data_IF_921889744042
#
_entry.id   IF_921889744042
#
_cell.length_a   1.000
_cell.length_b   1.000
_cell.length_c   1.000
_cell.angle_alpha   90.00
_cell.angle_beta   90.00
_cell.angle_gamma   90.00
#
_symmetry.space_group_name_H-M   'P 1'
#
loop_
_entity.id
_entity.type
_entity.pdbx_description
1 polymer ?
#
# COMPACT_ATOMS: atom_id res chain seq x y z
N UNK A 1 1.13 15.60 4.14
CA UNK A 1 0.89 14.86 2.75
C UNK A 1 1.48 13.67 2.55
N UNK A 2 2.85 13.31 2.18
CA UNK A 2 3.90 12.10 1.96
C UNK A 2 3.96 11.36 3.57
N UNK A 3 3.86 11.83 4.65
CA UNK A 3 4.35 11.15 5.72
C UNK A 3 2.36 10.94 6.45
N UNK A 4 1.79 11.43 6.41
CA UNK A 4 0.25 11.50 6.78
C UNK A 4 -0.48 10.69 5.98
N UNK A 5 -0.05 10.63 4.65
CA UNK A 5 -1.07 9.74 3.93
C UNK A 5 -2.71 11.40 3.58
N UNK A 6 -2.48 12.27 4.36
CA UNK A 6 -3.50 13.44 4.34
C UNK A 6 -3.43 14.24 3.05
N UNK A 7 -3.96 14.72 2.63
CA UNK A 7 -3.44 16.08 1.55
C UNK A 7 -3.72 17.19 2.07
N UNK A 8 -4.24 17.19 3.40
CA UNK A 8 -3.93 18.59 4.04
C UNK A 8 -4.52 17.80 5.35
N UNK A 9 -3.65 19.02 6.25
CA UNK A 9 -3.85 18.98 8.12
C UNK A 9 -4.68 19.85 8.32
N UNK A 10 -5.60 19.50 9.39
CA UNK A 10 -6.17 20.66 10.04
C UNK A 10 -5.57 21.58 10.28
N UNK A 11 -6.30 22.84 10.42
CA UNK A 11 -5.52 24.17 10.70
C UNK A 11 -4.57 23.96 12.53
N UNK A 12 -5.72 23.55 13.23
CA UNK A 12 -4.91 23.62 14.49
C UNK A 12 -3.97 22.06 14.85
N UNK A 13 -4.02 21.36 14.05
CA UNK A 13 -2.77 20.25 13.86
C UNK A 13 -1.57 20.72 13.28
N UNK A 14 -1.63 21.48 12.04
CA UNK A 14 -0.89 22.24 11.22
C UNK A 14 0.04 22.94 11.81
N UNK A 15 -0.28 24.34 13.17
CA UNK A 15 0.41 24.79 14.12
C UNK A 15 1.26 24.14 14.63
N UNK A 16 1.10 22.57 14.69
CA UNK A 16 1.84 22.18 16.19
C UNK A 16 3.58 21.85 15.34
N UNK A 17 3.40 21.97 14.05
CA UNK A 17 4.30 21.78 12.70
C UNK A 17 4.96 22.85 12.38
N UNK A 18 4.63 24.72 12.88
CA UNK A 18 5.16 25.74 12.18
C UNK A 18 6.45 25.68 12.57
N UNK A 19 7.51 25.04 13.89
CA UNK A 19 8.59 25.55 13.51
C UNK A 19 9.30 24.08 12.76
N UNK A 20 9.50 24.25 11.91
CA UNK A 20 9.85 22.82 11.02
C UNK A 20 11.98 22.93 11.15
N UNK A 21 12.34 23.79 12.06
CA UNK A 21 13.55 23.66 12.42
C UNK A 21 13.65 22.42 13.34
N UNK A 22 12.82 22.64 14.45
CA UNK A 22 12.61 21.30 15.12
C UNK A 22 12.86 20.04 15.09
N UNK A 23 12.36 19.58 13.74
CA UNK A 23 12.47 18.16 13.05
C UNK A 23 13.69 17.96 11.82
N UNK A 24 14.62 18.80 11.93
CA UNK A 24 15.63 18.45 10.76
C UNK A 24 16.49 18.14 11.36
N UNK A 25 16.97 17.09 11.05
CA UNK A 25 18.23 16.50 11.67
C UNK A 25 19.65 17.39 10.28
N UNK A 26 19.48 17.73 9.39
CA UNK A 26 20.45 17.82 8.48
C UNK A 26 20.01 18.77 6.89
N UNK A 27 20.39 19.42 6.46
CA UNK A 27 20.29 20.17 5.67
C UNK A 27 21.52 20.45 4.24
N UNK A 28 21.45 20.22 3.36
CA UNK A 28 22.20 21.23 2.35
C UNK A 28 22.13 21.67 0.68
N UNK A 29 22.37 22.56 0.28
CA UNK A 29 22.57 23.01 -0.46
C UNK A 29 22.37 21.98 -1.98
N UNK A 30 21.76 21.67 -2.68
CA UNK A 30 21.94 21.14 -3.61
C UNK A 30 22.68 22.25 -5.29
N UNK A 31 23.33 21.77 -5.99
CA UNK A 31 24.20 22.49 -7.03
C UNK A 31 22.90 23.54 -8.30
N UNK A 32 21.36 23.12 -8.15
CA UNK A 32 20.40 23.78 -8.61
C UNK A 32 19.54 24.63 -8.18
N UNK A 33 20.43 25.19 -6.46
CA UNK A 33 20.04 26.09 -5.95
C UNK A 33 18.90 25.85 -5.41
N UNK A 34 18.37 24.14 -4.91
CA UNK A 34 17.30 23.57 -4.26
C UNK A 34 18.32 23.48 -2.76
N UNK A 35 17.42 23.00 -1.81
CA UNK A 35 17.94 22.71 -0.58
C UNK A 35 17.14 21.14 -0.56
N UNK A 36 18.41 20.65 0.02
CA UNK A 36 17.76 18.97 0.20
C UNK A 36 17.58 18.84 1.43
N UNK A 37 16.64 18.74 2.52
CA UNK A 37 16.74 18.24 3.72
C UNK A 37 16.20 17.03 4.51
N UNK A 38 16.89 16.65 5.32
CA UNK A 38 16.54 15.44 5.99
C UNK A 38 15.85 15.87 7.58
N UNK A 39 15.17 15.27 7.61
CA UNK A 39 14.04 15.25 8.55
C UNK A 39 14.27 14.48 9.62
N UNK A 40 14.69 14.47 11.06
CA UNK A 40 14.56 13.29 12.40
C UNK A 40 13.22 12.57 12.26
N UNK A 41 12.87 11.31 11.90
CA UNK A 41 12.01 10.49 11.66
C UNK A 41 11.61 10.46 12.85
N UNK A 42 12.64 9.99 13.91
CA UNK A 42 11.78 9.73 15.85
C UNK A 42 11.43 10.69 16.22
N UNK A 43 12.17 11.81 15.75
CA UNK A 43 11.32 13.47 17.06
C UNK A 43 9.60 13.78 15.94
N UNK A 44 9.80 13.71 14.73
CA UNK A 44 8.86 13.75 13.72
C UNK A 44 7.89 12.79 14.36
N UNK A 45 7.97 11.61 14.70
CA UNK A 45 6.98 10.66 14.72
C UNK A 45 6.42 10.95 16.26
N UNK A 46 7.21 11.17 16.84
CA UNK A 46 6.53 11.41 18.51
C UNK A 46 5.75 12.53 18.02
N UNK A 47 5.97 13.83 17.67
CA UNK A 47 4.70 14.46 17.29
C UNK A 47 3.89 14.14 16.46
N UNK A 48 3.50 13.59 15.35
CA UNK A 48 3.07 13.10 14.55
C UNK A 48 1.39 12.05 16.00
N UNK A 49 2.17 10.95 16.34
CA UNK A 49 1.53 10.53 17.82
C UNK A 49 0.96 11.26 18.81
N UNK A 50 1.59 12.28 19.48
CA UNK A 50 0.64 13.05 19.99
C UNK A 50 -0.03 14.29 19.49
N UNK A 51 0.17 14.06 18.29
CA UNK A 51 -1.16 14.89 17.00
C UNK A 51 -1.90 13.85 16.69
N UNK A 52 -1.89 13.21 17.40
CA UNK A 52 -3.11 11.70 17.12
C UNK A 52 -3.04 12.04 15.66
N UNK A 53 -2.00 12.14 14.71
CA UNK A 53 -1.78 11.79 13.00
C UNK A 53 -1.54 10.82 12.70
N UNK A 54 -2.49 10.31 11.73
CA UNK A 54 -2.05 8.90 11.22
C UNK A 54 -0.53 8.73 10.75
N UNK A 55 0.50 7.74 10.35
CA UNK A 55 1.84 7.63 9.67
C UNK A 55 1.54 6.56 8.99
N UNK A 56 1.82 7.26 7.24
CA UNK A 56 1.64 6.35 6.21
C UNK A 56 3.04 5.40 6.38
N UNK A 57 2.90 4.33 6.68
CA UNK A 57 4.77 3.62 6.33
C UNK A 57 5.90 4.19 5.06
N UNK A 58 6.95 4.15 5.34
CA UNK A 58 7.77 3.96 4.33
C UNK A 58 7.45 2.66 3.31
N UNK A 59 7.04 1.67 3.76
CA UNK A 59 7.02 0.45 2.66
C UNK A 59 5.31 0.78 1.96
N UNK A 60 5.68 1.15 1.33
CA UNK A 60 4.35 1.68 0.46
C UNK A 60 3.76 0.53 -0.86
N UNK A 61 2.71 -0.05 -1.41
CA UNK A 61 2.12 -0.66 -2.02
C UNK A 61 2.58 -0.17 -3.23
N UNK A 62 3.64 -0.72 -4.68
CA UNK A 62 3.66 -0.25 -5.73
C UNK A 62 2.04 -0.18 -6.38
N UNK A 63 1.54 0.78 -7.40
CA UNK A 63 0.87 1.26 -8.01
C UNK A 63 1.02 0.67 -9.54
N UNK A 64 0.10 -0.43 -10.33
CA UNK A 64 0.54 -0.07 -11.72
C UNK A 64 0.05 0.33 -12.50
N UNK A 65 -0.26 1.55 -13.32
CA UNK A 65 -1.25 2.23 -13.87
C UNK A 65 -1.22 1.87 -15.64
N UNK A 66 -2.22 1.32 -16.01
CA UNK A 66 -3.06 1.08 -17.18
C UNK A 66 -3.54 2.13 -17.93
N UNK A 67 -2.99 3.13 -18.46
CA UNK A 67 -3.94 4.35 -18.95
C UNK A 67 -4.13 3.83 -20.27
N UNK A 68 -5.64 3.51 -20.65
CA UNK A 68 -6.14 3.00 -21.83
C UNK A 68 -6.68 4.69 -22.97
N UNK A 69 -6.51 5.14 -23.65
CA UNK A 69 -7.02 6.16 -24.49
C UNK A 69 -7.60 5.99 -25.74
N UNK A 70 -8.45 6.39 -25.45
CA UNK A 70 -9.68 6.50 -27.06
C UNK A 70 -8.98 7.83 -27.79
N UNK A 71 -8.54 7.95 -28.57
CA UNK A 71 -8.33 9.04 -29.69
C UNK A 71 -9.76 9.57 -30.29
N UNK A 72 -10.47 8.68 -30.44
CA UNK A 72 -11.25 9.35 -31.76
C UNK A 72 -10.96 8.12 -33.05
N UNK A 73 -11.55 8.37 -33.83
CA UNK A 73 -12.00 7.24 -35.48
C UNK A 73 -10.91 6.05 -35.08
N UNK A 74 -10.81 5.20 -34.36
CA UNK A 74 -10.74 3.75 -33.77
C UNK A 74 -9.35 3.80 -33.70
N UNK A 75 -8.60 4.85 -33.23
CA UNK A 75 -7.33 5.37 -32.83
C UNK A 75 -7.38 4.89 -31.32
N UNK A 76 -6.67 4.06 -31.30
CA UNK A 76 -6.42 3.17 -29.44
C UNK A 76 -5.26 2.80 -28.83
N UNK A 77 -4.95 3.25 -27.73
CA UNK A 77 -3.50 2.58 -27.37
C UNK A 77 -3.65 2.66 -25.73
N UNK A 78 -2.72 2.30 -25.38
CA UNK A 78 -2.33 2.15 -23.70
C UNK A 78 -0.99 3.09 -23.64
N UNK A 79 -0.94 3.74 -22.70
CA UNK A 79 0.27 4.60 -22.28
C UNK A 79 0.92 3.54 -21.49
N UNK A 80 2.41 3.41 -22.27
CA UNK A 80 3.46 2.77 -21.61
C UNK A 80 4.41 3.43 -20.66
N UNK A 81 5.40 3.14 -20.46
CA UNK A 81 6.85 3.39 -19.90
C UNK A 81 7.50 4.05 -20.70
N UNK A 82 7.29 3.82 -22.32
CA UNK A 82 8.17 4.20 -23.50
C UNK A 82 7.26 4.92 -24.47
N UNK A 83 7.37 5.26 -25.53
CA UNK A 83 7.26 5.48 -26.66
C UNK A 83 5.49 6.58 -26.68
N UNK A 84 5.05 6.48 -27.94
CA UNK A 84 3.70 7.66 -27.87
C UNK A 84 2.70 6.86 -27.83
N UNK A 85 1.48 7.68 -28.49
CA UNK A 85 0.34 7.08 -28.19
C UNK A 85 0.38 6.98 -30.33
N UNK A 86 -0.83 6.40 -30.51
CA UNK A 86 -1.20 5.73 -31.69
C UNK A 86 -1.50 7.09 -32.40
N UNK A 87 -2.42 7.83 -32.44
CA UNK A 87 -2.61 9.29 -32.78
C UNK A 87 -2.59 10.76 -32.10
N UNK A 88 -1.11 10.44 -30.99
CA UNK A 88 -0.36 11.58 -30.67
C UNK A 88 0.94 11.49 -30.39
N UNK A 89 1.58 12.85 -30.70
CA UNK A 89 2.84 12.62 -30.51
C UNK A 89 3.67 11.97 -29.33
N UNK A 90 5.02 11.58 -29.66
CA UNK A 90 5.57 11.41 -28.23
C UNK A 90 5.69 12.38 -26.93
N UNK A 91 5.20 13.41 -27.34
CA UNK A 91 5.53 14.68 -26.13
C UNK A 91 4.17 14.93 -25.38
N UNK A 92 2.53 14.25 -26.41
CA UNK A 92 1.82 14.18 -25.59
C UNK A 92 1.63 12.88 -24.69
N UNK A 93 2.37 12.05 -24.63
CA UNK A 93 2.16 10.69 -24.29
C UNK A 93 3.35 10.74 -23.50
N UNK A 94 4.55 11.79 -23.28
CA UNK A 94 5.35 12.01 -22.15
C UNK A 94 4.70 13.24 -20.92
N UNK A 95 3.71 13.73 -21.36
CA UNK A 95 3.34 14.99 -20.63
C UNK A 95 1.82 14.22 -19.89
N UNK A 96 1.38 13.28 -20.78
CA UNK A 96 0.91 12.39 -19.91
C UNK A 96 1.40 10.97 -18.45
N UNK A 97 2.63 11.01 -18.57
CA UNK A 97 3.69 10.08 -17.52
C UNK A 97 3.60 11.67 -16.78
N UNK A 98 4.12 12.64 -17.06
CA UNK A 98 4.63 13.70 -16.14
C UNK A 98 3.95 13.88 -15.11
N UNK A 99 2.15 14.05 -15.90
CA UNK A 99 1.47 14.54 -15.07
C UNK A 99 1.30 13.27 -13.59
N UNK A 100 0.81 11.93 -14.71
CA UNK A 100 1.06 10.74 -13.91
C UNK A 100 1.74 10.30 -12.17
N UNK A 101 3.04 10.55 -12.87
CA UNK A 101 4.60 10.56 -11.99
C UNK A 101 4.23 11.68 -10.72
N UNK A 102 4.26 12.92 -11.24
CA UNK A 102 4.14 14.27 -10.51
C UNK A 102 3.00 13.86 -9.17
N UNK A 103 2.05 13.21 -9.70
CA UNK A 103 0.58 13.44 -9.04
C UNK A 103 1.52 12.18 -7.68
N UNK A 104 1.60 11.14 -8.34
CA UNK A 104 2.06 10.01 -7.21
C UNK A 104 3.26 10.48 -6.57
N UNK A 105 4.18 11.63 -7.07
CA UNK A 105 5.64 11.89 -6.13
C UNK A 105 4.49 12.46 -4.94
N UNK A 106 4.08 13.71 -5.46
CA UNK A 106 3.66 14.82 -4.57
C UNK A 106 2.98 13.93 -3.28
N UNK A 107 2.51 12.52 -3.45
CA UNK A 107 2.06 11.59 -2.75
C UNK A 107 2.86 10.59 -1.68
N UNK A 108 3.92 10.50 -2.60
CA UNK A 108 5.15 9.63 -1.83
C UNK A 108 4.59 8.23 -3.00
N UNK A 109 3.84 8.20 -4.03
CA UNK A 109 2.98 6.38 -4.33
C UNK A 109 4.40 5.86 -5.09
N UNK A 110 4.37 4.85 -5.32
CA UNK A 110 5.30 4.08 -5.80
C UNK A 110 4.38 3.99 -7.08
N UNK A 111 4.76 4.00 -8.16
CA UNK A 111 4.12 4.60 -9.58
C UNK A 111 4.81 3.85 -10.67
N UNK A 112 4.12 2.69 -10.98
CA UNK A 112 4.75 1.87 -12.15
C UNK A 112 3.90 1.91 -13.73
N UNK A 113 4.25 2.40 -14.58
CA UNK A 113 3.67 1.97 -15.91
C UNK A 113 4.22 0.97 -16.47
N UNK A 114 3.53 0.51 -17.36
CA UNK A 114 3.86 -1.09 -17.91
C UNK A 114 4.74 -0.83 -19.33
N UNK A 115 5.66 -1.99 -19.29
CA UNK A 115 6.45 -1.43 -20.53
C UNK A 115 5.69 -1.58 -21.74
N UNK A 116 4.43 -2.53 -21.61
CA UNK A 116 3.76 -2.38 -23.44
C UNK A 116 4.33 -3.53 -23.83
N UNK A 117 5.40 -3.99 -23.73
CA UNK A 117 6.29 -5.11 -24.67
C UNK A 117 5.43 -6.31 -24.76
N UNK A 118 5.88 -7.67 -25.61
CA UNK A 118 5.32 -8.47 -25.83
C UNK A 118 4.75 -9.84 -24.91
N UNK A 119 4.80 -9.09 -23.88
CA UNK A 119 4.13 -10.40 -22.70
C UNK A 119 2.99 -9.44 -22.06
N UNK A 120 3.30 -7.55 -22.38
CA UNK A 120 1.50 -7.46 -21.46
C UNK A 120 1.04 -7.26 -23.12
N UNK A 121 1.35 -7.13 -23.87
CA UNK A 121 0.09 -7.04 -25.02
C UNK A 121 -0.59 -8.63 -25.14
N UNK A 122 0.37 -9.71 -24.37
CA UNK A 122 -0.26 -10.97 -24.26
C UNK A 122 -1.11 -11.01 -23.71
N UNK A 123 -1.20 -10.61 -22.20
CA UNK A 123 -2.11 -10.75 -20.97
C UNK A 123 -2.51 -9.31 -21.02
N UNK A 124 -3.01 -8.42 -21.41
CA UNK A 124 -4.03 -7.45 -21.46
C UNK A 124 -4.51 -6.48 -22.48
N UNK A 125 -5.60 -6.14 -22.71
CA UNK A 125 -6.24 -6.02 -24.29
C UNK A 125 -6.79 -4.48 -23.95
N UNK A 126 -6.46 -3.61 -24.83
CA UNK A 126 -7.21 -2.77 -24.56
C UNK A 126 -9.00 -2.66 -24.28
N UNK A 127 -9.71 -3.60 -24.46
CA UNK A 127 -10.50 -4.14 -24.43
C UNK A 127 -11.37 -4.34 -22.75
N UNK A 128 -10.04 -4.93 -22.20
CA UNK A 128 -9.96 -5.44 -20.83
C UNK A 128 -9.83 -4.40 -19.97
N UNK A 129 -8.59 -3.70 -20.47
CA UNK A 129 -8.76 -1.87 -19.63
C UNK A 129 -9.80 -1.39 -19.56
N UNK A 130 -10.62 -1.15 -21.03
CA UNK A 130 -12.26 -0.14 -21.36
C UNK A 130 -13.07 -0.64 -20.57
N UNK A 131 -13.17 -1.99 -20.27
CA UNK A 131 -14.25 -2.91 -19.77
C UNK A 131 -13.88 -2.84 -18.19
N UNK A 132 -13.12 -2.62 -17.69
CA UNK A 132 -12.61 -2.46 -16.30
C UNK A 132 -12.31 -3.90 -15.74
N UNK A 133 -11.84 -4.45 -16.35
CA UNK A 133 -11.70 -6.61 -16.36
C UNK A 133 -10.58 -6.44 -15.12
N UNK A 134 -11.10 -5.92 -13.80
CA UNK A 134 -9.61 -5.89 -12.77
C UNK A 134 -9.04 -7.21 -12.51
N UNK A 135 -9.20 -8.15 -12.84
CA UNK A 135 -8.80 -9.60 -12.28
C UNK A 135 -8.13 -9.81 -13.89
N UNK A 136 -8.36 -9.56 -14.76
CA UNK A 136 -7.57 -9.62 -15.80
C UNK A 136 -5.86 -8.79 -15.62
N UNK A 137 -6.90 -7.39 -14.95
CA UNK A 137 -5.32 -6.02 -15.30
C UNK A 137 -4.68 -6.49 -13.71
N UNK A 138 -4.71 -7.45 -13.06
CA UNK A 138 -4.60 -7.74 -11.75
C UNK A 138 -3.58 -8.75 -12.33
N UNK A 139 -3.66 -10.28 -13.22
CA UNK A 139 -3.00 -10.89 -13.36
C UNK A 139 -2.13 -10.47 -14.11
N UNK A 140 -1.73 -9.45 -15.26
CA UNK A 140 -1.37 -8.78 -16.06
C UNK A 140 -0.70 -7.72 -15.04
N UNK A 141 -0.26 -7.21 -13.89
CA UNK A 141 0.20 -6.97 -13.42
C UNK A 141 1.24 -7.24 -12.40
N UNK A 142 1.18 -8.80 -12.12
CA UNK A 142 2.05 -9.46 -11.12
C UNK A 142 2.76 -9.45 -11.39
N UNK A 143 3.51 -9.34 -12.93
CA UNK A 143 4.95 -9.28 -13.37
C UNK A 143 6.02 -8.10 -12.79
N UNK A 144 5.07 -7.03 -12.44
CA UNK A 144 5.57 -5.86 -11.94
C UNK A 144 5.71 -5.99 -9.77
N UNK A 145 5.28 -7.09 -9.76
CA UNK A 145 5.27 -7.37 -8.23
C UNK A 145 4.21 -6.20 -7.84
N UNK A 146 3.17 -5.72 -8.35
CA UNK A 146 2.04 -4.99 -7.52
C UNK A 146 0.90 -5.81 -7.03
N UNK A 147 0.31 -5.48 -6.10
CA UNK A 147 -1.24 -5.96 -5.84
C UNK A 147 -1.99 -4.67 -5.97
N UNK A 148 -1.97 -3.50 -6.41
CA UNK A 148 -2.71 -2.37 -6.49
C UNK A 148 -2.87 -2.02 -8.24
N UNK A 149 -3.77 -2.21 -8.76
CA UNK A 149 -3.72 -1.70 -10.31
C UNK A 149 -5.12 -0.25 -10.58
N UNK A 150 -4.44 0.00 -10.75
CA UNK A 150 -5.07 1.20 -11.32
C UNK A 150 -5.84 1.39 -12.65
N UNK A 151 -6.49 1.57 -12.96
CA UNK A 151 -7.28 1.52 -14.40
C UNK A 151 -7.62 3.16 -14.80
N UNK A 152 -6.84 3.74 -15.72
CA UNK A 152 -7.57 4.94 -16.52
C UNK A 152 -7.95 5.41 -17.73
N UNK A 153 -9.19 5.38 -18.10
CA UNK A 153 -9.72 5.13 -19.36
C UNK A 153 -10.30 6.76 -19.50
N UNK A 154 -8.74 7.13 -20.75
CA UNK A 154 -9.28 8.72 -21.15
C UNK A 154 -10.34 8.64 -22.55
N UNK A 155 -10.83 9.41 -22.89
CA UNK A 155 -11.29 9.99 -24.00
C UNK A 155 -10.83 11.26 -24.81
N UNK A 156 -10.51 11.53 -26.00
CA UNK A 156 -10.28 12.93 -26.48
C UNK A 156 -11.00 13.12 -27.27
N UNK A 157 -11.39 13.96 -27.03
CA UNK A 157 -12.29 15.36 -28.02
C UNK A 157 -11.71 16.13 -28.68
N UNK A 158 -11.00 15.89 -30.09
CA UNK A 158 -10.31 17.09 -30.61
C UNK A 158 -9.03 16.82 -29.55
N UNK A 159 -8.38 17.69 -29.44
CA UNK A 159 -7.16 18.38 -28.52
C UNK A 159 -7.56 18.67 -27.37
N UNK A 160 -8.77 18.39 -26.74
CA UNK A 160 -9.17 18.76 -25.68
C UNK A 160 -9.38 16.75 -24.86
N UNK A 161 -8.53 17.07 -23.96
CA UNK A 161 -8.61 15.80 -22.62
C UNK A 161 -9.66 16.25 -22.40
N UNK A 162 -10.65 14.99 -22.02
CA UNK A 162 -11.99 14.88 -21.28
C UNK A 162 -11.54 13.88 -20.02
N UNK A 163 -12.21 14.23 -18.70
CA UNK A 163 -12.27 13.40 -17.51
C UNK A 163 -11.82 12.18 -17.90
N UNK A 164 -11.13 11.92 -16.94
CA UNK A 164 -11.01 10.59 -16.71
C UNK A 164 -11.17 9.38 -15.77
N UNK A 165 -11.97 8.43 -16.48
CA UNK A 165 -12.75 7.47 -15.48
C UNK A 165 -12.00 6.47 -14.73
N UNK A 166 -11.41 6.59 -13.62
CA UNK A 166 -10.68 5.54 -13.15
C UNK A 166 -11.11 4.45 -12.22
N UNK A 167 -10.47 2.97 -12.04
CA UNK A 167 -10.94 2.11 -11.30
C UNK A 167 -9.66 1.93 -10.48
N UNK A 168 -9.68 1.70 -9.22
CA UNK A 168 -8.92 1.04 -8.52
C UNK A 168 -9.31 -0.52 -8.15
N UNK A 169 -8.46 -1.25 -8.54
CA UNK A 169 -8.63 -2.82 -7.79
C UNK A 169 -7.18 -3.22 -6.65
N UNK A 170 -7.45 -3.15 -5.64
CA UNK A 170 -6.57 -4.16 -4.69
C UNK A 170 -6.30 -5.71 -4.96
N UNK A 171 -6.32 -6.70 -4.61
CA UNK A 171 -6.02 -8.20 -4.80
C UNK A 171 -6.41 -8.54 -3.29
N UNK A 172 -7.94 -9.10 -3.07
CA UNK A 172 -8.60 -9.54 -2.44
C UNK A 172 -9.73 -8.21 -1.39
N UNK A 173 -9.69 -7.38 -2.32
CA UNK A 173 -10.68 -5.79 -1.77
C UNK A 173 -11.65 -6.18 -2.83
N UNK A 174 -12.85 -5.03 -2.74
CA UNK A 174 -13.54 -4.39 -3.18
C UNK A 174 -12.85 -3.45 -4.26
N UNK A 175 -13.24 -3.07 -5.32
CA UNK A 175 -12.71 -2.49 -6.38
C UNK A 175 -13.55 -1.23 -6.15
N UNK A 176 -12.65 0.06 -6.41
CA UNK A 176 -13.23 1.74 -5.95
C UNK A 176 -12.83 2.36 -7.58
N UNK A 177 -14.16 3.15 -7.99
CA UNK A 177 -14.19 4.16 -9.37
C UNK A 177 -14.39 5.46 -9.02
N UNK A 178 -13.74 6.43 -9.57
CA UNK A 178 -14.19 7.68 -9.52
C UNK A 178 -13.76 8.43 -11.42
N UNK A 179 -14.19 9.52 -11.57
CA UNK A 179 -14.10 10.34 -12.70
C UNK A 179 -13.23 11.94 -11.85
N UNK A 180 -12.49 11.93 -12.56
CA UNK A 180 -11.32 13.12 -12.06
C UNK A 180 -10.62 13.50 -13.63
N UNK A 181 -9.46 14.48 -13.17
CA UNK A 181 -8.41 14.46 -14.13
C UNK A 181 -7.61 13.40 -14.14
N UNK A 182 -5.89 13.59 -15.09
CA UNK A 182 -5.37 12.76 -15.55
C UNK A 182 -4.54 12.70 -14.05
N UNK A 183 -3.99 13.12 -13.25
CA UNK A 183 -3.71 13.34 -12.14
C UNK A 183 -4.17 12.87 -10.74
N UNK A 184 -5.82 13.09 -10.76
CA UNK A 184 -6.43 12.31 -9.72
C UNK A 184 -6.28 11.14 -9.71
N UNK A 185 -6.11 10.23 -10.84
CA UNK A 185 -6.00 9.01 -10.62
C UNK A 185 -5.34 8.49 -9.19
N UNK A 186 -3.76 8.95 -9.53
CA UNK A 186 -2.47 8.42 -8.49
C UNK A 186 -3.07 9.58 -7.17
N UNK A 187 -3.20 10.33 -7.01
CA UNK A 187 -3.97 11.09 -6.00
C UNK A 187 -5.20 10.60 -5.21
N UNK A 188 -6.04 10.10 -5.34
CA UNK A 188 -6.98 9.42 -5.34
C UNK A 188 -6.56 7.84 -4.23
N UNK A 189 -5.97 6.84 -5.45
CA UNK A 189 -5.33 5.82 -4.87
C UNK A 189 -4.69 6.27 -3.46
N UNK A 190 -3.82 7.32 -3.91
CA UNK A 190 -3.00 7.04 -2.53
C UNK A 190 -3.79 7.70 -1.39
N UNK A 191 -5.00 8.54 -1.45
CA UNK A 191 -5.80 9.00 -0.57
C UNK A 191 -6.11 7.64 0.03
N UNK A 192 -6.86 6.62 -0.81
CA UNK A 192 -7.55 5.91 -0.01
C UNK A 192 -6.40 4.62 0.50
N UNK A 193 -4.90 4.26 -0.59
CA UNK A 193 -4.45 3.35 0.25
C UNK A 193 -3.76 4.01 1.46
N UNK A 194 -3.73 4.73 1.81
CA UNK A 194 -3.22 6.08 3.06
C UNK A 194 -4.23 5.72 4.22
N UNK A 195 -5.81 5.64 3.84
CA UNK A 195 -6.59 5.85 4.84
C UNK A 195 -6.83 4.40 5.19
N UNK A 196 -6.63 3.15 4.47
CA UNK A 196 -6.71 1.88 4.58
C UNK A 196 -5.05 1.79 5.19
N UNK A 197 -4.06 2.33 5.22
CA UNK A 197 -2.87 1.55 5.77
C UNK A 197 -2.60 2.33 7.12
N UNK A 198 -2.89 3.80 7.02
CA UNK A 198 -2.32 4.48 7.99
C UNK A 198 -3.24 4.37 9.26
N UNK A 199 -4.13 3.82 8.91
CA UNK A 199 -4.85 2.79 10.28
C UNK A 199 -4.54 1.91 10.57
N UNK A 200 -3.91 1.46 9.84
CA UNK A 200 -2.70 0.06 10.87
C UNK A 200 -1.55 0.90 10.96
N UNK A 201 -1.08 1.73 10.66
CA UNK A 201 0.12 2.65 11.24
C UNK A 201 0.30 3.54 12.65
N UNK A 202 -1.47 3.86 12.68
CA UNK A 202 -2.03 4.25 13.76
C UNK A 202 -2.13 3.48 14.91
N UNK A 203 -1.96 1.90 14.79
CA UNK A 203 -1.82 1.00 16.01
C UNK A 203 -0.22 1.29 15.89
N UNK A 204 0.69 1.56 16.19
CA UNK A 204 1.71 2.09 16.53
C UNK A 204 2.14 1.49 17.85
N UNK A 205 1.13 0.87 18.76
CA UNK A 205 1.13 0.20 19.59
C UNK A 205 0.19 -1.22 19.25
N UNK A 206 -0.09 -1.32 17.67
CA UNK A 206 -0.61 -2.92 17.22
C UNK A 206 0.84 -4.10 17.99
N UNK A 207 0.10 -4.50 18.94
CA UNK A 207 0.92 -5.75 19.33
C UNK A 207 1.39 -6.69 18.26
N UNK A 208 2.42 -7.13 18.01
CA UNK A 208 2.18 -7.99 16.76
C UNK A 208 1.88 -9.89 17.64
N UNK A 209 1.35 -10.47 16.52
CA UNK A 209 0.77 -11.90 17.16
C UNK A 209 1.36 -12.87 16.25
N UNK A 210 2.20 -13.79 16.48
CA UNK A 210 2.67 -14.92 15.35
C UNK A 210 2.01 -15.63 15.99
N UNK A 211 0.74 -16.66 15.13
CA UNK A 211 0.43 -17.67 15.47
C UNK A 211 0.94 -18.72 14.24
N UNK A 212 1.38 -20.21 14.68
CA UNK A 212 2.30 -21.39 13.89
C UNK A 212 0.69 -22.07 14.06
N UNK A 213 0.92 -23.04 12.92
CA UNK A 213 0.62 -23.99 12.59
C UNK A 213 -0.78 -23.91 11.57
N UNK A 214 -1.11 -22.67 11.23
CA UNK A 214 -2.01 -22.23 10.02
C UNK A 214 -1.47 -23.15 8.62
N UNK A 215 -2.07 -23.94 8.33
CA UNK A 215 -2.15 -24.76 6.97
C UNK A 215 -3.32 -24.52 6.26
N UNK A 216 -4.13 -24.31 6.54
CA UNK A 216 -5.59 -24.27 5.51
C UNK A 216 -6.36 -23.05 5.86
N UNK A 217 -7.11 -22.76 5.12
CA UNK A 217 -7.59 -21.37 5.18
C UNK A 217 -9.06 -21.50 6.57
N UNK A 218 -9.12 -22.72 6.53
CA UNK A 218 -10.27 -22.61 7.84
C UNK A 218 -9.24 -22.64 9.31
N UNK A 219 -8.16 -23.23 9.04
CA UNK A 219 -7.51 -22.61 10.77
C UNK A 219 -7.26 -21.30 10.55
N UNK A 220 -6.70 -20.45 9.26
CA UNK A 220 -6.75 -18.91 9.20
C UNK A 220 -8.34 -18.33 9.59
N UNK A 221 -9.28 -18.94 9.52
CA UNK A 221 -10.50 -18.42 9.79
C UNK A 221 -10.86 -18.83 11.22
N UNK A 222 -10.34 -19.63 11.92
CA UNK A 222 -10.87 -20.05 12.93
C UNK A 222 -9.88 -18.79 14.10
N UNK A 223 -8.61 -18.70 13.47
CA UNK A 223 -7.91 -17.85 14.39
C UNK A 223 -8.33 -16.35 14.51
N UNK A 224 -8.23 -15.72 12.89
CA UNK A 224 -8.90 -14.61 12.86
C UNK A 224 -10.23 -14.20 13.50
N UNK A 225 -11.21 -15.32 13.67
CA UNK A 225 -12.39 -14.88 14.20
C UNK A 225 -12.32 -15.11 15.79
N UNK A 226 -11.16 -15.73 16.17
CA UNK A 226 -11.05 -16.41 17.76
C UNK A 226 -10.40 -14.61 18.18
N UNK A 227 -9.59 -14.30 17.34
CA UNK A 227 -9.18 -12.62 18.14
C UNK A 227 -9.54 -11.65 17.89
N UNK A 228 -10.86 -11.96 16.50
CA UNK A 228 -11.42 -10.82 16.53
C UNK A 228 -12.68 -10.51 17.97
N UNK A 229 -13.03 -11.80 18.45
CA UNK A 229 -13.69 -11.82 19.67
C UNK A 229 -13.51 -11.89 21.15
N UNK A 230 -11.98 -11.47 21.07
CA UNK A 230 -11.30 -10.94 22.09
C UNK A 230 -12.44 -9.55 22.86
N UNK A 231 -13.06 -9.39 23.63
CA UNK A 231 -13.38 -8.26 24.18
C UNK A 231 -12.24 -7.06 23.78
N UNK A 232 -10.86 -6.80 24.34
CA UNK A 232 -10.11 -6.22 24.43
C UNK A 232 -9.53 -5.66 23.02
N UNK A 233 -10.11 -6.43 22.12
CA UNK A 233 -9.47 -6.13 20.10
C UNK A 233 -10.18 -5.37 19.85
N UNK A 234 -9.93 -4.25 19.40
CA UNK A 234 -10.48 -3.11 18.74
C UNK A 234 -10.12 -3.81 17.10
N UNK A 235 -8.79 -4.41 16.89
CA UNK A 235 -8.64 -4.22 15.18
C UNK A 235 -7.81 -5.61 15.14
N UNK A 236 -7.87 -6.61 14.19
CA UNK A 236 -7.26 -7.57 13.53
C UNK A 236 -6.52 -6.92 11.86
N UNK A 237 -5.57 -6.90 12.17
CA UNK A 237 -5.07 -6.74 10.48
C UNK A 237 -3.72 -7.72 10.51
N UNK A 238 -3.41 -8.50 8.84
CA UNK A 238 -2.78 -9.95 8.86
C UNK A 238 -0.98 -8.51 8.31
N UNK A 239 -0.08 -9.00 8.80
CA UNK A 239 1.00 -8.00 8.76
C UNK A 239 1.65 -8.97 7.69
N UNK A 240 1.73 -9.94 7.85
CA UNK A 240 2.62 -11.03 7.48
C UNK A 240 1.99 -12.82 7.05
N UNK A 241 2.37 -13.65 6.08
CA UNK A 241 2.13 -14.85 6.06
C UNK A 241 3.15 -15.40 5.31
N UNK A 242 3.35 -16.25 6.16
CA UNK A 242 4.29 -17.29 6.25
C UNK A 242 4.17 -18.74 5.78
N UNK A 243 5.37 -19.38 5.22
CA UNK A 243 4.96 -20.64 5.35
C UNK A 243 4.37 -21.66 7.01
N UNK A 244 2.80 -22.29 6.63
CA UNK A 244 2.79 -22.95 8.19
C UNK A 244 2.65 -21.51 9.71
N UNK A 245 2.68 -20.05 9.27
CA UNK A 245 2.48 -19.33 9.66
C UNK A 245 1.61 -18.14 9.77
N UNK A 246 1.08 -17.24 9.92
CA UNK A 246 0.46 -16.17 9.99
C UNK A 246 0.74 -15.06 11.36
N UNK A 247 1.61 -13.87 11.07
CA UNK A 247 1.60 -12.56 11.63
C UNK A 247 0.25 -11.38 12.05
N UNK A 248 0.11 -11.59 12.65
CA UNK A 248 -1.28 -10.49 12.97
C UNK A 248 -1.10 -9.13 13.61
N UNK A 249 -1.48 -8.55 13.18
CA UNK A 249 -1.39 -6.82 14.01
C UNK A 249 -2.43 -6.59 14.74
N UNK A 250 -1.99 -6.29 16.32
CA UNK A 250 -3.56 -6.62 16.46
C UNK A 250 -3.73 -4.85 17.40
N UNK A 251 -4.67 -4.02 17.34
CA UNK A 251 -4.51 -3.07 17.93
C UNK A 251 -5.81 -3.51 19.32
N UNK A 252 -5.54 -3.63 19.99
CA UNK A 252 -5.76 -3.56 21.69
C UNK A 252 -6.11 -2.70 22.29
N UNK A 253 -7.30 -2.14 23.15
CA UNK A 253 -7.12 -1.14 24.13
C UNK A 253 -6.33 -1.79 25.48
N UNK A 254 -5.56 -2.40 25.72
CA UNK A 254 -4.55 -2.40 26.15
C UNK A 254 -3.14 -3.18 26.22
N UNK A 255 -2.57 -3.33 27.17
CA UNK A 255 -0.63 -3.83 26.76
C UNK A 255 -0.92 -5.19 26.34
N UNK A 256 0.59 -5.75 25.88
CA UNK A 256 1.22 -6.60 25.36
C UNK A 256 0.27 -8.04 26.33
N UNK A 257 0.66 -7.82 27.83
CA UNK A 257 0.62 -8.55 28.64
C UNK A 257 -0.85 -9.33 29.22
N UNK A 258 -1.85 -8.22 28.92
CA UNK A 258 -3.16 -8.65 29.43
C UNK A 258 -3.78 -9.48 28.09
N UNK A 259 -3.28 -8.50 26.62
CA UNK A 259 -3.71 -9.50 25.03
C UNK A 259 -2.99 -10.89 25.57
N UNK A 260 -1.76 -10.92 26.13
CA UNK A 260 -1.56 -12.89 26.05
C UNK A 260 -2.47 -13.34 27.32
N UNK A 261 -2.32 -12.78 28.14
CA UNK A 261 -3.73 -13.61 29.27
C UNK A 261 -4.90 -13.55 28.73
N UNK A 262 -5.47 -13.07 28.10
CA UNK A 262 -6.58 -12.98 27.61
C UNK A 262 -6.69 -14.18 26.26
N UNK A 263 -5.90 -13.93 25.22
CA UNK A 263 -5.57 -14.99 23.91
C UNK A 263 -5.37 -16.55 24.94
N UNK A 264 -4.77 -16.97 26.15
CA UNK A 264 -4.23 -18.07 26.57
C UNK A 264 -5.63 -18.62 27.20
N UNK A 265 -6.17 -17.70 27.81
CA UNK A 265 -7.51 -18.41 28.56
C UNK A 265 -8.87 -19.23 27.02
N UNK A 266 -8.65 -18.69 26.00
CA UNK A 266 -9.75 -18.69 25.02
C UNK A 266 -9.27 -20.54 24.27
N UNK A 267 -8.46 -20.98 24.89
CA UNK A 267 -8.49 -22.67 24.42
C UNK A 267 -8.37 -22.79 22.86
N UNK A 268 -8.11 -21.68 21.59
CA UNK A 268 -7.66 -21.90 21.03
C UNK A 268 -6.50 -21.58 20.24
N UNK A 269 -5.69 -21.04 21.46
CA UNK A 269 -4.09 -20.90 20.72
C UNK A 269 -3.43 -21.44 21.86
N UNK A 270 -2.37 -21.91 22.18
CA UNK A 270 -1.45 -21.97 23.28
C UNK A 270 0.07 -21.57 22.95
N UNK A 271 0.46 -20.42 24.02
CA UNK A 271 1.36 -19.77 24.10
C UNK A 271 2.68 -20.97 23.54
N UNK A 272 3.44 -20.41 22.52
CA UNK A 272 5.23 -21.22 22.07
C UNK A 272 6.14 -21.22 23.33
N UNK A 273 5.93 -22.03 23.44
CA UNK A 273 7.29 -21.75 24.86
C UNK A 273 8.63 -23.01 24.30
N UNK A 274 8.58 -22.73 23.38
CA UNK A 274 9.92 -23.34 21.90
C UNK A 274 11.34 -21.97 21.96
N UNK A 275 12.24 -22.69 22.87
CA UNK A 275 13.53 -21.74 23.17
C UNK A 275 13.94 -20.73 22.35
N UNK A 276 14.18 -19.69 23.13
CA UNK A 276 14.74 -18.41 22.52
C UNK A 276 14.44 -17.83 21.26
N UNK A 277 13.82 -16.52 21.84
CA UNK A 277 13.15 -15.86 20.78
C UNK A 277 14.07 -15.31 19.25
N UNK A 278 13.67 -16.03 18.38
CA UNK A 278 14.41 -15.47 17.16
C UNK A 278 14.54 -16.34 15.92
N UNK A 279 14.54 -17.73 15.49
CA UNK A 279 14.70 -18.27 13.89
C UNK A 279 13.54 -19.29 14.05
N UNK A 280 12.23 -19.28 13.57
CA UNK A 280 11.35 -19.91 12.59
C UNK A 280 12.63 -20.74 11.19
N UNK A 281 12.92 -21.62 11.59
CA UNK A 281 13.24 -22.28 10.73
C UNK A 281 12.29 -23.27 9.94
N UNK A 282 12.35 -22.83 8.66
CA UNK A 282 11.37 -23.03 7.47
C UNK A 282 11.90 -24.12 6.55
N UNK A 283 11.61 -25.62 7.00
CA UNK A 283 12.07 -26.56 6.79
C UNK A 283 11.78 -26.44 5.07
N UNK A 284 12.24 -25.99 4.01
CA UNK A 284 12.03 -26.44 2.46
C UNK A 284 12.96 -25.99 2.25
N UNK A 285 13.73 -27.15 1.34
CA UNK A 285 15.53 -27.41 0.73
C UNK A 285 15.54 -26.19 -0.20
N UNK A 286 15.19 -25.26 -0.39
CA UNK A 286 15.26 -23.96 -1.28
C UNK A 286 15.38 -22.62 -0.85
N UNK A 287 15.30 -22.28 0.17
CA UNK A 287 16.17 -20.65 0.80
C UNK A 287 16.49 -21.22 2.38
N UNK A 288 17.64 -20.60 2.40
CA UNK A 288 18.22 -20.59 3.60
C UNK A 288 18.33 -19.88 4.92
N UNK A 289 16.59 -19.11 4.68
CA UNK A 289 16.45 -17.64 5.29
C UNK A 289 16.02 -18.05 6.79
N UNK A 290 17.05 -18.13 7.74
CA UNK A 290 16.59 -17.76 8.79
C UNK A 290 15.86 -16.62 9.28
N UNK A 291 15.04 -16.79 10.02
CA UNK A 291 14.14 -15.39 9.96
C UNK A 291 13.86 -15.16 11.81
N UNK A 292 14.49 -13.64 11.72
CA UNK A 292 13.83 -13.48 13.22
C UNK A 292 12.90 -12.73 13.32
N UNK A 293 12.09 -13.17 14.59
CA UNK A 293 10.70 -13.22 14.56
C UNK A 293 10.55 -11.30 15.64
N UNK A 294 10.39 -10.55 15.10
CA UNK A 294 10.43 -8.87 15.83
C UNK A 294 9.40 -9.41 16.91
N UNK A 295 9.83 -8.67 18.71
CA UNK A 295 9.50 -8.70 20.26
C UNK A 295 7.99 -8.88 19.64
N UNK A 296 7.65 -9.55 19.55
CA UNK A 296 5.80 -10.09 19.41
C UNK A 296 5.40 -11.57 20.64
N UNK A 297 4.38 -11.93 20.47
CA UNK A 297 3.86 -13.10 21.14
C UNK A 297 3.73 -14.14 20.48
N UNK A 298 3.83 -15.17 20.20
CA UNK A 298 4.26 -16.64 19.63
C UNK A 298 3.05 -17.54 20.50
N UNK A 299 2.16 -17.92 19.21
CA UNK A 299 1.87 -18.92 19.41
C UNK A 299 1.54 -20.09 18.39
N UNK A 300 0.85 -21.12 18.97
CA UNK A 300 0.26 -22.29 17.93
C UNK A 300 -1.20 -23.00 18.35
N UNK A 301 -1.53 -22.90 17.25
CA UNK A 301 -3.19 -23.20 16.98
C UNK A 301 -3.21 -24.79 17.52
N UNK A 302 -4.40 -24.66 18.43
CA UNK A 302 -4.78 -26.30 18.36
C UNK A 302 -5.59 -27.44 17.53
#
# INVERSE_FOLDING_TARGET
MKVTGQESLPAEKAALFANAGAFIQQYRMLDDGRISVTFDQRVLRRQLDAAELPVWSAERPAVVVWLAVDEGQGRRSVLGAAGGLSGSSVAVADSYRQALYESADKRGLPLILPLMDGEDLAQASFADMWGGFGDVMLAASARYSANVVLIGRLRLSGAKVQKVRWSMFVAGSESSEWVGELGDGPRVAADMLGQQLATFAAAADAITVTVRGINTLDDYARVLNYLRGLSIVERVGVSRVLAGAVEFSIAARSDSERLNRDISRGGVLDEWVGGSAGVIAVDSAASLASYRVADGLVYTIK
#
